data_IF_134899019849
#
_entry.id   IF_134899019849
#
_cell.length_a   1.000
_cell.length_b   1.000
_cell.length_c   1.000
_cell.angle_alpha   90.00
_cell.angle_beta   90.00
_cell.angle_gamma   90.00
#
_symmetry.space_group_name_H-M   'P 1'
#
loop_
_entity.id
_entity.type
_entity.pdbx_description
1 polymer ?
#
# COMPACT_ATOMS: atom_id res chain seq x y z
N UNK A 1 23.58 -16.72 20.82
CA UNK A 1 21.75 -16.78 21.36
C UNK A 1 22.18 -14.80 20.81
N UNK A 2 21.23 -14.65 19.90
CA UNK A 2 20.87 -13.10 19.83
C UNK A 2 20.72 -12.28 20.63
N UNK A 3 21.77 -11.23 20.15
CA UNK A 3 22.51 -10.06 21.27
C UNK A 3 21.76 -8.80 20.79
N UNK A 4 20.88 -8.35 19.41
CA UNK A 4 20.93 -6.70 18.57
C UNK A 4 19.34 -6.94 18.41
N UNK A 5 19.03 -5.88 19.17
CA UNK A 5 17.83 -5.14 18.54
C UNK A 5 18.20 -4.21 17.72
N UNK A 6 17.74 -4.26 16.45
CA UNK A 6 18.32 -3.32 15.41
C UNK A 6 16.91 -2.24 14.80
N UNK A 7 17.06 -0.97 14.98
CA UNK A 7 15.99 0.05 14.27
C UNK A 7 16.78 0.89 13.39
N UNK A 8 15.71 0.94 11.70
CA UNK A 8 16.26 1.62 10.84
C UNK A 8 15.60 2.77 10.35
N UNK A 9 16.00 3.23 10.34
CA UNK A 9 15.12 4.99 9.66
C UNK A 9 15.73 5.26 8.39
N UNK A 10 15.02 4.71 7.11
CA UNK A 10 15.52 5.09 5.88
C UNK A 10 14.24 6.28 5.09
N UNK A 11 15.62 7.73 5.27
CA UNK A 11 14.85 8.74 5.00
C UNK A 11 15.61 9.01 3.37
N UNK A 12 15.37 10.47 2.86
CA UNK A 12 15.45 11.14 1.71
C UNK A 12 17.04 10.45 1.16
N UNK A 13 17.42 11.76 1.93
CA UNK A 13 19.35 11.79 2.40
C UNK A 13 19.93 10.43 2.82
N UNK A 14 19.45 10.38 4.30
CA UNK A 14 20.27 9.35 5.00
C UNK A 14 19.63 8.46 5.40
N UNK A 15 20.57 7.31 5.57
CA UNK A 15 19.29 6.67 6.02
C UNK A 15 20.16 6.17 7.67
N UNK A 16 19.49 6.25 8.73
CA UNK A 16 19.86 6.00 10.00
C UNK A 16 20.17 4.60 10.81
N UNK A 17 20.61 4.15 11.26
CA UNK A 17 20.41 3.28 11.88
C UNK A 17 21.17 3.17 13.34
N UNK A 18 20.79 1.93 14.50
CA UNK A 18 21.04 2.22 15.68
C UNK A 18 20.79 0.75 15.98
N UNK A 19 22.08 0.18 16.77
CA UNK A 19 22.09 -1.44 16.86
C UNK A 19 22.27 -1.30 18.08
N UNK A 20 21.29 -1.88 19.38
CA UNK A 20 21.10 -2.02 20.48
C UNK A 20 21.34 -2.99 20.83
N UNK A 21 22.70 -3.58 22.22
CA UNK A 21 22.86 -4.96 22.17
C UNK A 21 22.49 -5.20 23.68
N UNK A 22 21.46 -6.29 23.46
CA UNK A 22 20.50 -6.49 25.03
C UNK A 22 21.54 -6.87 26.10
N UNK A 23 22.53 -7.57 25.69
CA UNK A 23 23.51 -8.67 26.56
C UNK A 23 24.17 -7.15 27.60
N UNK A 24 24.98 -6.20 26.75
CA UNK A 24 25.75 -5.43 27.16
C UNK A 24 25.08 -3.93 27.57
N UNK A 25 23.38 -3.57 27.27
CA UNK A 25 23.08 -2.51 26.81
C UNK A 25 23.34 -1.16 26.35
N UNK A 26 24.09 -1.32 26.00
CA UNK A 26 24.88 -0.20 24.74
C UNK A 26 24.33 0.01 23.51
N UNK A 27 23.89 0.77 22.64
CA UNK A 27 23.72 1.75 21.66
C UNK A 27 24.69 1.89 20.59
N UNK A 28 25.07 1.76 19.39
CA UNK A 28 25.59 2.49 18.46
C UNK A 28 24.98 2.83 17.56
N UNK A 29 24.93 3.95 17.02
CA UNK A 29 24.52 4.72 15.50
C UNK A 29 24.99 4.41 14.39
N UNK A 30 24.79 4.67 12.88
CA UNK A 30 25.49 5.08 11.80
C UNK A 30 24.37 5.60 11.40
N UNK A 31 25.10 6.91 10.46
CA UNK A 31 24.18 7.30 9.30
C UNK A 31 24.92 6.66 8.12
N UNK A 32 24.43 6.82 7.05
CA UNK A 32 24.76 6.30 5.43
C UNK A 32 24.06 7.13 4.95
N UNK A 33 24.43 7.57 3.48
CA UNK A 33 23.52 8.03 2.56
C UNK A 33 22.89 6.84 1.89
N UNK A 34 21.68 7.24 2.06
CA UNK A 34 20.46 6.26 1.63
C UNK A 34 20.63 6.51 0.08
N UNK A 35 20.03 4.93 -0.62
CA UNK A 35 20.59 4.74 -2.37
C UNK A 35 19.00 4.35 -2.86
N UNK A 36 18.78 5.95 -3.61
CA UNK A 36 17.24 6.10 -4.27
C UNK A 36 16.97 4.91 -5.24
N UNK A 37 17.78 4.14 -6.06
CA UNK A 37 17.42 3.28 -6.65
C UNK A 37 17.33 1.80 -6.46
N UNK A 38 18.08 1.86 -4.84
CA UNK A 38 17.86 0.36 -3.81
C UNK A 38 18.11 0.77 -2.30
N UNK A 39 16.69 0.89 -1.87
CA UNK A 39 16.66 1.64 -0.35
C UNK A 39 17.53 0.48 0.35
N UNK A 40 17.37 -1.16 0.16
CA UNK A 40 18.17 -1.86 1.15
C UNK A 40 19.42 -2.21 1.18
N UNK A 41 20.41 -1.48 -0.04
CA UNK A 41 21.60 -0.95 0.43
C UNK A 41 22.63 -0.32 1.04
N UNK A 42 21.52 0.89 1.52
CA UNK A 42 22.48 1.60 2.25
C UNK A 42 22.01 0.95 4.01
N UNK A 43 20.86 0.13 4.03
CA UNK A 43 20.39 -0.73 5.02
C UNK A 43 21.37 -1.98 5.55
N UNK A 44 22.14 -2.52 4.50
CA UNK A 44 23.20 -3.39 4.27
C UNK A 44 24.06 -2.73 4.40
N UNK A 45 24.67 -1.92 4.24
CA UNK A 45 26.08 -0.95 4.48
C UNK A 45 26.50 -0.84 5.80
N UNK A 46 25.36 0.28 6.59
CA UNK A 46 25.52 0.57 8.04
C UNK A 46 25.04 -0.84 8.62
N UNK A 47 24.64 -1.97 8.27
CA UNK A 47 24.71 -3.08 9.38
C UNK A 47 25.80 -3.86 9.14
N UNK A 48 26.43 -3.86 8.11
CA UNK A 48 27.92 -4.74 8.21
C UNK A 48 28.91 -4.06 8.87
N UNK A 49 28.67 -2.61 9.06
CA UNK A 49 29.98 -1.61 9.58
C UNK A 49 29.76 -1.95 11.05
N UNK A 50 28.62 -2.56 11.31
CA UNK A 50 28.02 -2.28 13.18
C UNK A 50 28.20 -3.96 13.44
N UNK A 51 27.60 -4.70 12.94
CA UNK A 51 27.34 -6.18 12.91
C UNK A 51 28.01 -7.24 12.31
N UNK A 52 29.11 -8.06 12.73
CA UNK A 52 29.72 -8.93 11.94
C UNK A 52 28.80 -10.28 11.49
N UNK A 53 27.76 -10.69 12.54
CA UNK A 53 26.86 -11.68 11.51
C UNK A 53 25.21 -11.37 11.98
N UNK A 54 24.78 -11.39 10.69
CA UNK A 54 23.42 -10.69 10.70
C UNK A 54 22.38 -12.24 11.42
N UNK A 55 22.59 -13.18 11.47
CA UNK A 55 22.24 -14.01 12.77
C UNK A 55 22.21 -13.79 14.36
N UNK A 56 22.66 -12.76 14.51
CA UNK A 56 22.66 -12.37 15.68
C UNK A 56 21.66 -11.38 16.27
N UNK A 57 20.88 -10.82 15.22
CA UNK A 57 19.76 -10.25 15.42
C UNK A 57 18.46 -10.35 15.52
N UNK A 58 18.09 -10.46 16.64
CA UNK A 58 17.01 -10.97 17.76
C UNK A 58 15.79 -10.26 17.25
N UNK A 59 15.51 -8.83 16.73
CA UNK A 59 14.68 -8.03 17.10
C UNK A 59 14.91 -6.84 15.29
N UNK A 60 14.20 -7.12 14.38
CA UNK A 60 14.62 -6.04 13.37
C UNK A 60 12.94 -5.09 13.05
N UNK A 61 13.56 -3.69 13.23
CA UNK A 61 12.29 -2.71 12.93
C UNK A 61 13.00 -1.72 12.11
N UNK A 62 12.21 -1.49 10.92
CA UNK A 62 12.67 -0.38 9.90
C UNK A 62 11.16 0.65 9.22
N UNK A 63 11.89 1.80 9.46
CA UNK A 63 10.49 3.41 8.87
C UNK A 63 11.45 3.36 7.57
N UNK A 64 10.40 3.85 6.59
CA UNK A 64 10.53 4.57 5.62
C UNK A 64 9.66 5.50 5.10
N UNK A 65 9.77 6.58 4.70
CA UNK A 65 8.99 7.32 3.73
C UNK A 65 7.91 7.05 2.21
N UNK A 66 8.86 6.06 1.91
CA UNK A 66 8.94 5.33 0.26
C UNK A 66 7.91 5.21 -0.11
N UNK A 67 6.65 4.75 0.95
CA UNK A 67 5.46 4.39 1.12
C UNK A 67 4.48 5.99 0.43
N UNK A 68 4.47 6.48 1.72
CA UNK A 68 4.02 7.91 1.70
C UNK A 68 4.64 8.57 0.18
N UNK A 69 5.87 9.04 -0.23
CA UNK A 69 6.12 9.64 -0.64
C UNK A 69 5.45 9.29 -2.02
N UNK A 70 5.82 7.91 -2.48
CA UNK A 70 4.89 7.14 -3.92
C UNK A 70 3.31 7.94 -3.92
N UNK A 71 2.78 7.80 -2.78
CA UNK A 71 1.21 8.29 -2.24
C UNK A 71 1.44 9.58 -2.85
N UNK A 72 2.18 10.79 -2.59
CA UNK A 72 2.26 11.88 -2.29
C UNK A 72 2.85 12.53 -4.23
N UNK A 73 3.62 11.70 -4.54
CA UNK A 73 4.00 12.19 -5.87
C UNK A 73 3.29 11.24 -6.74
N UNK A 74 2.54 10.15 -6.43
CA UNK A 74 1.51 9.52 -7.05
C UNK A 74 2.22 8.79 -8.11
N UNK A 75 3.38 8.35 -7.69
CA UNK A 75 4.21 7.31 -8.34
C UNK A 75 4.00 6.07 -7.96
N UNK A 76 3.54 5.17 -8.72
CA UNK A 76 3.01 3.72 -8.41
C UNK A 76 2.11 3.13 -9.04
N UNK A 77 1.75 1.93 -8.95
CA UNK A 77 1.20 0.71 -10.24
C UNK A 77 0.23 1.86 -11.24
N UNK A 78 0.37 1.00 -12.38
CA UNK A 78 -1.00 1.37 -12.92
C UNK A 78 -2.38 0.29 -12.08
N UNK A 79 -3.26 0.95 -11.73
CA UNK A 79 -4.51 -0.10 -10.58
C UNK A 79 -5.54 0.17 -11.54
N UNK A 80 -6.52 -0.84 -11.88
CA UNK A 80 -7.86 -1.03 -12.28
C UNK A 80 -8.39 -1.27 -11.12
N UNK A 81 -9.73 -0.66 -11.00
CA UNK A 81 -10.25 -1.01 -9.78
C UNK A 81 -11.60 -1.63 -10.29
N UNK A 82 -11.95 -2.63 -9.41
CA UNK A 82 -13.16 -3.23 -9.60
C UNK A 82 -13.88 -3.60 -8.66
N UNK A 83 -15.24 -2.89 -8.89
CA UNK A 83 -16.49 -2.67 -8.22
C UNK A 83 -17.32 -3.76 -8.44
N UNK A 84 -18.86 -3.74 -7.25
CA UNK A 84 -20.07 -4.28 -8.22
C UNK A 84 -20.94 -3.52 -9.17
N UNK A 85 -21.32 -4.08 -9.86
CA UNK A 85 -22.27 -3.51 -11.05
C UNK A 85 -23.12 -2.04 -10.15
N UNK A 86 -23.00 -1.18 -10.72
CA UNK A 86 -24.06 0.13 -10.48
C UNK A 86 -23.24 1.10 -9.07
N UNK A 87 -21.54 0.34 -9.26
CA UNK A 87 -20.98 1.08 -7.79
C UNK A 87 -20.01 1.26 -8.53
N UNK A 88 -19.41 1.77 -9.54
CA UNK A 88 -18.30 2.20 -10.08
C UNK A 88 -18.18 3.61 -9.73
N UNK A 89 -18.99 4.99 -9.44
CA UNK A 89 -18.42 6.18 -9.38
C UNK A 89 -18.74 6.33 -8.12
N UNK A 90 -18.86 5.14 -7.06
CA UNK A 90 -18.64 5.44 -5.44
C UNK A 90 -17.08 6.34 -5.17
N UNK A 91 -15.94 5.55 -5.66
CA UNK A 91 -14.84 6.07 -5.36
C UNK A 91 -14.64 7.21 -5.91
N UNK A 92 -15.00 7.69 -6.95
CA UNK A 92 -15.77 9.18 -7.29
C UNK A 92 -16.17 10.40 -7.01
N UNK A 93 -17.07 9.94 -6.35
CA UNK A 93 -17.92 10.46 -5.23
C UNK A 93 -17.55 10.93 -3.97
N UNK A 94 -16.82 9.47 -3.27
CA UNK A 94 -16.63 9.82 -2.18
C UNK A 94 -17.05 10.30 -0.97
N UNK A 95 -18.02 9.76 -1.09
CA UNK A 95 -19.22 10.00 -0.05
C UNK A 95 -19.84 11.55 -0.72
N UNK A 96 -19.44 12.69 -0.95
CA UNK A 96 -19.83 14.00 -1.22
C UNK A 96 -19.33 15.01 0.00
N UNK A 97 -18.40 14.32 0.80
CA UNK A 97 -18.03 15.21 1.74
C UNK A 97 -17.17 16.43 1.11
N UNK A 98 -17.76 17.11 1.94
CA UNK A 98 -17.33 18.72 1.46
C UNK A 98 -16.45 19.72 2.87
N UNK A 99 -15.22 19.59 2.30
CA UNK A 99 -14.44 19.64 4.16
C UNK A 99 -14.63 21.21 4.46
N UNK A 100 -14.79 22.07 2.90
CA UNK A 100 -14.59 23.58 3.29
C UNK A 100 -16.10 23.82 2.45
N UNK A 101 -17.44 23.55 3.03
CA UNK A 101 -18.89 23.61 2.74
C UNK A 101 -18.97 24.71 2.30
N UNK A 102 -18.33 26.09 2.72
CA UNK A 102 -18.71 27.68 2.31
C UNK A 102 -18.03 28.08 0.84
N UNK A 103 -16.93 27.40 0.99
CA UNK A 103 -16.01 27.49 -0.37
C UNK A 103 -16.85 27.28 -1.51
N UNK A 104 -17.45 28.06 -2.49
CA UNK A 104 -17.99 27.69 -3.79
C UNK A 104 -16.84 27.57 -4.40
N UNK A 105 -15.34 27.94 -4.03
CA UNK A 105 -14.53 27.50 -5.31
C UNK A 105 -13.89 26.18 -4.70
N UNK A 106 -14.41 25.31 -3.69
CA UNK A 106 -13.70 24.61 -3.34
C UNK A 106 -13.81 22.96 -4.46
N UNK A 107 -12.19 22.63 -4.85
CA UNK A 107 -12.05 21.66 -5.64
C UNK A 107 -11.45 20.49 -4.75
N UNK A 108 -12.62 19.07 -5.32
CA UNK A 108 -12.11 18.15 -4.60
C UNK A 108 -10.96 17.40 -5.19
N UNK A 109 -10.09 16.87 -4.31
CA UNK A 109 -9.02 16.13 -4.87
C UNK A 109 -8.62 15.25 -5.94
N UNK A 110 -8.12 15.44 -7.28
CA UNK A 110 -8.13 13.95 -8.17
C UNK A 110 -8.22 12.91 -7.54
N UNK A 111 -8.67 12.01 -7.58
CA UNK A 111 -8.79 10.53 -7.17
C UNK A 111 -7.51 9.36 -7.59
N UNK A 112 -7.08 8.75 -6.96
CA UNK A 112 -5.41 7.74 -7.21
C UNK A 112 -6.31 7.22 -8.97
N UNK A 113 -7.33 6.73 -9.09
CA UNK A 113 -7.35 5.89 -10.08
C UNK A 113 -8.71 6.73 -10.79
N UNK A 114 -8.31 7.09 -11.72
CA UNK A 114 -9.96 7.43 -12.62
C UNK A 114 -11.15 6.66 -13.12
N UNK A 115 -12.03 7.40 -13.25
CA UNK A 115 -13.50 6.69 -13.41
C UNK A 115 -13.26 6.03 -14.87
N UNK A 116 -12.67 5.78 -15.55
CA UNK A 116 -12.55 5.37 -16.72
C UNK A 116 -11.48 4.05 -16.61
N UNK A 117 -11.03 4.01 -15.39
CA UNK A 117 -10.05 2.50 -14.65
C UNK A 117 -10.84 1.68 -13.77
N UNK A 118 -12.00 2.06 -13.65
CA UNK A 118 -13.21 1.24 -12.84
C UNK A 118 -13.76 0.60 -13.48
N UNK A 119 -14.13 -0.84 -13.46
CA UNK A 119 -14.58 -1.54 -14.04
C UNK A 119 -15.65 -2.85 -13.05
N UNK A 120 -16.73 -2.46 -13.73
CA UNK A 120 -17.83 -3.58 -12.81
C UNK A 120 -18.10 -5.02 -13.14
N UNK A 121 -18.47 -6.02 -12.26
CA UNK A 121 -18.53 -7.01 -12.03
C UNK A 121 -19.76 -7.15 -11.73
N UNK A 122 -21.06 -8.62 -12.08
CA UNK A 122 -21.99 -8.64 -11.91
C UNK A 122 -22.00 -9.78 -10.96
N UNK A 123 -22.15 -9.35 -9.70
CA UNK A 123 -22.72 -9.98 -7.90
C UNK A 123 -23.55 -9.01 -7.63
N UNK A 124 -24.05 -9.25 -6.14
CA UNK A 124 -24.32 -8.54 -4.98
C UNK A 124 -24.58 -9.40 -3.88
N UNK A 125 -23.93 -8.95 -2.69
CA UNK A 125 -23.99 -9.47 -1.16
C UNK A 125 -24.95 -8.38 -0.69
N UNK A 126 -25.62 -8.70 0.17
CA UNK A 126 -27.06 -8.09 1.39
C UNK A 126 -26.08 -7.34 2.46
N UNK A 127 -26.28 -6.70 2.72
CA UNK A 127 -25.94 -6.52 4.62
C UNK A 127 -26.00 -6.95 5.71
N UNK A 128 -26.90 -8.16 5.65
CA UNK A 128 -27.00 -9.22 5.94
C UNK A 128 -25.38 -10.45 5.97
N UNK A 129 -24.90 -10.35 4.56
CA UNK A 129 -23.80 -11.63 4.00
C UNK A 129 -24.72 -12.21 3.20
N UNK A 130 -26.49 -12.27 3.10
CA UNK A 130 -26.92 -12.94 1.70
C UNK A 130 -26.82 -12.53 0.56
N UNK A 131 -26.27 -13.59 -0.06
CA UNK A 131 -26.12 -13.71 -1.69
C UNK A 131 -27.29 -13.02 -2.57
N UNK A 132 -27.46 -11.91 -2.70
CA UNK A 132 -28.55 -11.65 -3.75
C UNK A 132 -27.99 -12.32 -4.95
N UNK A 133 -27.24 -11.95 -5.61
CA UNK A 133 -26.62 -12.23 -7.12
C UNK A 133 -25.24 -13.02 -6.84
N UNK A 134 -24.80 -14.25 -7.38
CA UNK A 134 -24.03 -14.76 -7.32
C UNK A 134 -23.01 -14.10 -8.24
N UNK A 135 -21.90 -13.88 -7.90
CA UNK A 135 -20.44 -13.65 -8.76
C UNK A 135 -20.69 -14.41 -10.19
N UNK A 136 -20.88 -13.50 -11.43
CA UNK A 136 -21.01 -13.80 -12.81
C UNK A 136 -19.22 -14.43 -12.82
N UNK A 137 -18.88 -15.60 -13.60
CA UNK A 137 -18.12 -15.61 -14.22
C UNK A 137 -17.13 -15.10 -15.44
N UNK A 138 -18.85 -15.02 -16.05
CA UNK A 138 -18.45 -14.51 -17.32
C UNK A 138 -18.21 -12.67 -17.53
N UNK A 139 -18.92 -11.89 -16.51
CA UNK A 139 -18.63 -10.25 -16.51
C UNK A 139 -17.17 -10.63 -16.01
N UNK A 140 -16.51 -11.26 -14.95
CA UNK A 140 -15.26 -11.44 -14.12
C UNK A 140 -14.16 -11.33 -16.10
N UNK A 141 -14.43 -12.20 -16.26
CA UNK A 141 -13.33 -13.24 -17.57
C UNK A 141 -13.56 -11.97 -18.24
N UNK A 142 -14.85 -11.12 -18.50
CA UNK A 142 -14.67 -9.95 -19.66
C UNK A 142 -13.85 -8.41 -19.06
N UNK A 143 -13.77 -8.07 -17.63
CA UNK A 143 -13.29 -7.31 -16.98
C UNK A 143 -12.02 -7.24 -16.99
N UNK A 144 -11.37 -9.18 -16.81
CA UNK A 144 -10.02 -8.92 -16.76
C UNK A 144 -8.88 -8.89 -17.70
N UNK A 145 -10.14 -9.45 -19.08
CA UNK A 145 -9.24 -9.11 -20.43
C UNK A 145 -9.62 -7.80 -20.83
N UNK A 146 -10.32 -6.92 -20.48
CA UNK A 146 -10.30 -5.36 -20.36
C UNK A 146 -9.15 -4.76 -19.94
N UNK A 147 -9.05 -5.50 -18.43
CA UNK A 147 -7.45 -4.92 -17.66
C UNK A 147 -6.79 -5.55 -18.36
N UNK A 148 -6.14 -6.53 -18.86
CA UNK A 148 -5.29 -7.39 -19.25
C UNK A 148 -4.82 -6.75 -20.99
N UNK A 149 -5.82 -6.20 -21.20
CA UNK A 149 -5.77 -5.41 -23.15
C UNK A 149 -4.71 -3.64 -22.79
N UNK A 150 -5.34 -3.40 -21.54
CA UNK A 150 -5.41 -1.71 -21.08
C UNK A 150 -3.75 -1.50 -20.65
N UNK A 151 -3.33 -2.55 -20.01
CA UNK A 151 -1.68 -3.32 -19.34
C UNK A 151 -1.74 -2.46 -17.85
N UNK A 152 -2.33 -2.20 -17.24
CA UNK A 152 -2.57 -2.41 -15.66
C UNK A 152 -1.67 -3.44 -15.21
N UNK A 153 -0.93 -3.00 -14.08
CA UNK A 153 0.22 -3.53 -13.79
C UNK A 153 -0.59 -4.10 -12.36
N UNK A 154 -1.01 -3.84 -11.25
CA UNK A 154 -2.23 -4.49 -10.25
C UNK A 154 -4.06 -3.99 -10.41
N UNK A 155 -4.26 -4.63 -9.73
CA UNK A 155 -6.19 -4.92 -9.61
C UNK A 155 -6.47 -4.49 -8.05
N UNK A 156 -6.95 -3.52 -8.33
CA UNK A 156 -7.99 -3.80 -6.09
C UNK A 156 -9.43 -4.09 -6.77
N UNK A 157 -9.72 -5.19 -5.70
CA UNK A 157 -10.93 -5.76 -5.74
C UNK A 157 -11.84 -5.21 -4.50
N UNK A 158 -12.81 -4.34 -5.17
CA UNK A 158 -13.89 -3.40 -3.61
C UNK A 158 -15.48 -3.74 -3.97
N UNK A 159 -15.34 -5.23 -3.67
CA UNK A 159 -16.92 -5.61 -3.68
C UNK A 159 -17.81 -4.90 -2.43
N UNK A 160 -18.95 -4.94 -2.86
CA UNK A 160 -19.84 -4.16 -1.83
C UNK A 160 -20.53 -5.29 -0.37
N UNK A 161 -20.61 -4.96 0.62
CA UNK A 161 -20.71 -6.00 1.56
C UNK A 161 -19.86 -7.40 1.71
N UNK A 162 -18.54 -7.23 0.80
CA UNK A 162 -17.11 -8.43 0.62
C UNK A 162 -17.31 -8.99 2.02
N UNK A 163 -17.11 -8.10 2.92
CA UNK A 163 -16.75 -7.94 4.42
C UNK A 163 -17.75 -8.82 5.63
N UNK A 164 -18.95 -9.56 4.92
CA UNK A 164 -19.76 -10.03 5.29
C UNK A 164 -19.74 -11.61 4.65
N UNK A 165 -19.42 -11.97 3.96
CA UNK A 165 -18.80 -13.08 3.29
C UNK A 165 -17.68 -14.00 3.52
N UNK A 166 -16.97 -13.24 3.86
CA UNK A 166 -15.12 -13.46 4.20
C UNK A 166 -14.89 -14.61 4.17
N UNK A 167 -15.22 -15.50 3.77
CA UNK A 167 -14.63 -17.47 3.46
C UNK A 167 -13.26 -16.83 2.38
N UNK A 168 -12.24 -16.64 3.64
CA UNK A 168 -10.81 -16.70 2.98
C UNK A 168 -10.63 -17.64 2.04
#
# INVERSE_FOLDING_TARGET
>A
MAKYSVSVDIGGTFTDIVVYDVTTGEYREDKVLSTPKNLSDAVVEGLDKKIHNCSDIDFFVHGTPAGLNAFLERKGAKVALITTKGFRDVYEIARGNRPEMYNLSYRKPKPLIERVDSFEVEERILANGDIKHPLSKESVIEVVDRIAERGYTSVAVCLINAFMNGKT
#
